data_IF_437220917359
#
_entry.id   IF_437220917359
#
_cell.length_a   1.000
_cell.length_b   1.000
_cell.length_c   1.000
_cell.angle_alpha   90.00
_cell.angle_beta   90.00
_cell.angle_gamma   90.00
#
_symmetry.space_group_name_H-M   'P 1'
#
loop_
_entity.id
_entity.type
_entity.pdbx_description
1 polymer ?
#
# COMPACT_ATOMS: atom_id res chain seq x y z
N UNK A 1 -3.09 -2.67 -0.88
CA UNK A 1 -4.18 -3.31 0.05
C UNK A 1 -5.18 -2.27 0.77
N UNK A 2 -6.10 -1.96 0.77
CA UNK A 2 -6.88 -0.96 1.92
C UNK A 2 -8.23 -1.61 2.64
N UNK A 3 -7.84 -1.62 3.89
CA UNK A 3 -8.76 -2.36 4.77
C UNK A 3 -9.28 -1.65 6.17
N UNK A 4 -10.78 -1.51 6.04
CA UNK A 4 -11.68 -1.12 7.02
C UNK A 4 -10.74 -1.78 8.48
N UNK A 5 -10.33 -0.43 9.59
CA UNK A 5 -10.13 -1.46 10.99
C UNK A 5 -11.02 -1.04 11.43
N UNK A 6 -11.50 -1.50 12.40
CA UNK A 6 -13.01 -1.36 13.32
C UNK A 6 -12.16 -0.52 14.95
N UNK A 7 -11.18 -0.95 15.42
CA UNK A 7 -10.80 -0.67 16.11
C UNK A 7 -10.26 1.19 15.79
N UNK A 8 -9.57 1.22 14.59
CA UNK A 8 -8.96 2.98 14.75
C UNK A 8 -10.29 3.37 13.19
N UNK A 9 -11.14 3.22 13.50
CA UNK A 9 -12.39 3.81 12.91
C UNK A 9 -11.80 4.70 11.71
N UNK A 10 -11.27 3.69 10.78
CA UNK A 10 -10.49 4.30 9.41
C UNK A 10 -10.01 3.07 8.74
N UNK A 11 -9.93 3.22 7.36
CA UNK A 11 -9.33 2.49 6.46
C UNK A 11 -7.98 2.34 6.63
N UNK A 12 -6.81 1.48 7.02
CA UNK A 12 -5.70 1.26 6.76
C UNK A 12 -5.15 0.95 5.22
N UNK A 13 -3.79 1.08 5.33
CA UNK A 13 -3.21 1.00 3.97
C UNK A 13 -2.24 0.28 4.08
N UNK A 14 -1.59 -0.50 3.21
CA UNK A 14 -0.88 -1.57 3.05
C UNK A 14 -0.07 -1.40 1.36
N UNK A 15 1.32 -1.01 1.51
CA UNK A 15 2.10 -1.85 0.38
C UNK A 15 2.81 -2.82 0.28
N UNK A 16 2.00 -3.89 0.37
CA UNK A 16 2.77 -4.73 0.49
C UNK A 16 4.06 -5.13 -0.51
N UNK A 17 4.91 -4.73 -1.82
CA UNK A 17 5.35 -4.75 -2.42
C UNK A 17 7.03 -4.31 -1.37
N UNK A 18 6.92 -3.79 -0.33
CA UNK A 18 7.27 -2.87 0.21
C UNK A 18 7.87 -3.90 1.39
N UNK A 19 9.17 -4.33 2.11
CA UNK A 19 9.18 -4.87 3.28
C UNK A 19 9.00 -4.05 4.43
N UNK A 20 8.68 -4.74 5.44
CA UNK A 20 8.70 -3.87 7.07
C UNK A 20 7.03 -4.01 7.42
N UNK A 21 6.81 -2.85 8.12
CA UNK A 21 5.26 -2.86 8.89
C UNK A 21 4.00 -2.88 7.12
N UNK A 22 3.06 -3.64 7.91
CA UNK A 22 1.84 -3.99 7.06
C UNK A 22 0.94 -3.05 6.96
N UNK A 23 1.12 -1.98 7.68
CA UNK A 23 -0.05 -0.58 7.15
C UNK A 23 0.91 0.15 7.46
N UNK A 24 0.86 0.90 5.97
CA UNK A 24 1.56 2.32 5.88
C UNK A 24 0.85 3.13 5.95
N UNK A 25 -0.05 3.93 5.65
CA UNK A 25 -0.46 4.87 6.88
C UNK A 25 -2.20 4.62 6.66
N UNK A 26 -2.88 5.47 6.53
CA UNK A 26 -4.75 5.36 6.83
C UNK A 26 -5.41 6.74 6.01
N UNK A 27 -6.45 6.23 5.82
CA UNK A 27 -7.50 7.66 5.57
C UNK A 27 -8.94 7.53 5.98
N UNK A 28 -9.89 8.16 6.19
CA UNK A 28 -11.29 8.13 6.41
C UNK A 28 -12.57 8.08 4.94
N UNK A 29 -11.56 8.01 4.41
CA UNK A 29 -12.10 7.04 2.79
C UNK A 29 -11.81 6.45 1.94
N UNK A 30 -11.59 5.96 0.43
CA UNK A 30 -10.95 5.12 -0.02
C UNK A 30 -9.92 6.11 -0.84
N UNK A 31 -10.67 7.53 -1.18
CA UNK A 31 -9.98 8.65 -1.51
C UNK A 31 -8.55 9.26 -1.37
N UNK A 32 -9.08 9.22 0.38
CA UNK A 32 -7.87 9.98 1.04
C UNK A 32 -7.04 9.07 1.44
N UNK A 33 -7.19 7.40 1.53
CA UNK A 33 -6.23 6.36 1.87
C UNK A 33 -5.83 6.40 0.50
N UNK A 34 -6.13 6.55 -0.52
CA UNK A 34 -5.32 6.46 -1.55
C UNK A 34 -4.28 7.43 -2.09
N UNK A 35 -4.84 8.78 -1.83
CA UNK A 35 -3.93 9.91 -2.03
C UNK A 35 -2.67 10.06 -0.43
N UNK A 36 -3.19 9.50 0.38
CA UNK A 36 -2.14 9.43 1.43
C UNK A 36 -0.72 8.55 0.92
N UNK A 37 -1.31 7.19 0.69
CA UNK A 37 0.00 5.94 -0.18
C UNK A 37 0.53 6.50 -1.03
N UNK A 38 -0.07 7.58 -2.25
CA UNK A 38 0.92 7.96 -2.79
C UNK A 38 1.64 8.81 -2.47
N UNK A 39 1.56 9.36 -0.93
CA UNK A 39 2.71 10.58 -1.02
C UNK A 39 3.85 9.56 0.07
N UNK A 40 2.90 8.36 0.79
CA UNK A 40 4.08 7.52 1.20
C UNK A 40 5.33 6.77 0.25
N UNK A 41 3.92 6.15 -1.19
CA UNK A 41 4.97 5.85 -1.64
C UNK A 41 6.21 6.64 -2.52
N UNK A 42 5.97 7.95 -2.86
CA UNK A 42 6.84 8.86 -2.95
C UNK A 42 8.49 9.06 -1.76
N UNK A 43 7.64 9.23 -0.79
CA UNK A 43 8.75 9.16 0.33
C UNK A 43 9.34 7.54 0.45
N UNK A 44 9.09 6.46 0.29
CA UNK A 44 9.78 4.95 -0.27
C UNK A 44 10.86 5.18 -1.08
N UNK A 45 10.24 5.39 -2.15
CA UNK A 45 10.94 5.92 -3.27
C UNK A 45 12.34 6.70 -3.30
N UNK A 46 12.30 7.80 -2.81
CA UNK A 46 12.97 8.81 -2.36
C UNK A 46 14.02 8.06 -1.38
N UNK A 47 13.75 7.23 -0.48
CA UNK A 47 14.70 6.56 0.70
C UNK A 47 15.09 5.60 -0.11
N UNK A 48 14.72 4.39 -1.08
CA UNK A 48 15.32 3.68 -1.68
C UNK A 48 16.62 4.25 -2.28
N UNK A 49 16.14 5.32 -2.80
CA UNK A 49 17.31 5.90 -3.99
C UNK A 49 18.76 6.85 -3.29
N UNK A 50 17.89 7.03 -2.01
CA UNK A 50 19.35 7.74 -0.88
C UNK A 50 20.19 6.67 -0.45
N UNK A 51 19.80 5.43 -0.59
CA UNK A 51 20.50 4.14 -0.03
C UNK A 51 21.05 3.18 -0.92
N UNK A 52 20.73 4.02 -2.25
CA UNK A 52 21.06 3.29 -3.42
C UNK A 52 20.56 1.45 -3.56
N UNK A 53 19.66 1.74 -3.10
CA UNK A 53 19.22 0.43 -3.43
C UNK A 53 17.62 -0.02 -4.50
N UNK A 54 17.91 -0.96 -4.85
CA UNK A 54 16.83 -1.08 -5.79
C UNK A 54 15.12 -1.45 -5.45
N UNK A 55 14.51 -0.42 -5.97
CA UNK A 55 12.85 -0.43 -5.51
C UNK A 55 12.39 -2.01 -5.67
N UNK A 56 11.46 -2.92 -4.65
CA UNK A 56 10.86 -3.76 -4.69
C UNK A 56 10.23 -4.13 -6.31
N UNK A 57 10.23 -5.26 -6.47
CA UNK A 57 9.12 -5.71 -7.85
C UNK A 57 7.66 -5.77 -7.92
N UNK A 58 6.89 -5.22 -8.24
CA UNK A 58 5.27 -5.28 -7.37
C UNK A 58 4.74 -6.64 -7.82
N UNK A 59 3.97 -6.52 -6.69
CA UNK A 59 2.77 -8.20 -6.54
C UNK A 59 2.39 -8.19 -7.84
N UNK A 60 2.50 -9.22 -8.53
CA UNK A 60 1.46 -9.24 -10.19
C UNK A 60 0.24 -10.41 -9.62
N UNK A 61 -1.08 -9.53 -9.98
CA UNK A 61 -2.02 -10.45 -9.37
C UNK A 61 -2.59 -11.60 -10.95
N UNK A 62 -1.95 -12.97 -10.76
CA UNK A 62 -2.04 -13.25 -11.86
C UNK A 62 -2.94 -13.81 -12.34
N UNK A 63 -4.44 -12.83 -13.05
CA UNK A 63 -5.46 -13.40 -13.11
C UNK A 63 -5.80 -14.80 -13.50
N UNK A 64 -6.51 -15.57 -11.70
CA UNK A 64 -7.17 -16.71 -12.01
C UNK A 64 -8.54 -16.49 -11.89
N UNK A 65 -9.05 -16.38 -13.06
CA UNK A 65 -10.38 -16.20 -12.99
C UNK A 65 -11.47 -15.66 -12.28
N UNK A 66 -12.36 -15.04 -13.15
CA UNK A 66 -13.97 -14.36 -12.78
C UNK A 66 -14.52 -15.83 -12.33
N UNK A 67 -14.28 -16.24 -11.22
CA UNK A 67 -15.08 -17.37 -10.46
C UNK A 67 -15.88 -16.94 -10.11
N UNK A 68 -17.52 -17.14 -10.76
CA UNK A 68 -18.75 -17.15 -10.51
C UNK A 68 -19.23 -17.22 -8.87
N UNK A 69 -19.81 -15.87 -8.61
CA UNK A 69 -20.86 -16.23 -7.92
C UNK A 69 -22.33 -16.17 -8.80
#
# INVERSE_FOLDING_TARGET
MIQWSDEDNCYLVGLPDFPGQKWRTHGNTYAESVKNAEEVLESLMELYQKLGESLPEPEINKKREILQK
#
